data_IF_149026698398
#
_entry.id   IF_149026698398
#
_cell.length_a   1.000
_cell.length_b   1.000
_cell.length_c   1.000
_cell.angle_alpha   90.00
_cell.angle_beta   90.00
_cell.angle_gamma   90.00
#
_symmetry.space_group_name_H-M   'P 1'
#
loop_
_entity.id
_entity.type
_entity.pdbx_description
1 polymer ?
#
# COMPACT_ATOMS: atom_id res chain seq x y z
N UNK A 1 64.55 -7.29 -6.16
CA UNK A 1 64.51 -8.46 -5.39
C UNK A 1 65.07 -7.89 -4.20
N UNK A 2 64.76 -7.62 -3.19
CA UNK A 2 65.18 -7.92 -2.16
C UNK A 2 64.55 -8.42 -0.68
N UNK A 3 63.98 -9.95 -0.66
CA UNK A 3 63.17 -10.43 0.11
C UNK A 3 63.41 -10.35 1.56
N UNK A 4 62.55 -10.47 2.10
CA UNK A 4 63.22 -11.08 3.92
C UNK A 4 63.68 -10.38 4.29
N UNK A 5 63.52 -9.78 6.09
CA UNK A 5 63.51 -10.11 7.27
C UNK A 5 62.93 -8.61 8.00
N UNK A 6 62.02 -9.00 8.96
CA UNK A 6 62.10 -8.33 10.55
C UNK A 6 60.83 -9.30 10.89
N UNK A 7 61.32 -10.00 12.11
CA UNK A 7 60.71 -10.94 13.26
C UNK A 7 60.75 -10.26 14.03
N UNK A 8 59.33 -10.12 14.58
CA UNK A 8 58.99 -10.01 16.61
C UNK A 8 59.73 -9.03 17.19
N UNK A 9 58.62 -7.85 17.32
CA UNK A 9 58.52 -7.29 18.78
C UNK A 9 57.30 -7.76 19.45
N UNK A 10 57.22 -8.56 19.87
CA UNK A 10 55.74 -8.79 20.83
C UNK A 10 55.96 -8.07 22.32
N UNK A 11 54.26 -8.07 22.56
CA UNK A 11 54.02 -7.63 23.96
C UNK A 11 54.01 -6.24 24.59
N UNK A 12 52.48 -5.94 24.03
CA UNK A 12 51.68 -4.97 24.88
C UNK A 12 49.91 -5.48 25.14
N UNK A 13 50.15 -5.73 26.32
CA UNK A 13 49.06 -6.14 27.17
C UNK A 13 48.02 -5.69 27.56
N UNK A 14 46.96 -5.12 26.77
CA UNK A 14 45.74 -5.03 27.67
C UNK A 14 44.24 -5.53 27.10
N UNK A 15 43.76 -6.59 27.94
CA UNK A 15 42.90 -6.58 27.54
C UNK A 15 41.48 -5.32 28.12
N UNK A 16 41.39 -5.06 27.94
CA UNK A 16 39.89 -4.07 27.89
C UNK A 16 39.05 -4.45 26.39
N UNK A 17 38.44 -5.70 26.60
CA UNK A 17 37.11 -5.96 25.52
C UNK A 17 36.23 -4.97 26.26
N UNK A 18 36.23 -3.85 25.53
CA UNK A 18 35.27 -3.17 26.03
C UNK A 18 34.05 -3.82 24.34
N UNK A 19 33.32 -4.25 24.92
CA UNK A 19 32.55 -4.78 23.90
C UNK A 19 32.21 -3.67 23.39
N UNK A 20 32.38 -3.74 22.09
CA UNK A 20 31.65 -2.59 20.69
C UNK A 20 30.97 -3.50 20.74
N UNK A 21 29.08 -3.02 21.01
CA UNK A 21 28.07 -3.26 20.73
C UNK A 21 28.54 -3.41 18.60
N UNK A 22 28.63 -4.45 18.64
CA UNK A 22 28.37 -5.26 16.83
C UNK A 22 27.86 -3.98 16.43
N UNK A 23 27.65 -3.10 15.53
CA UNK A 23 26.48 -2.55 15.02
C UNK A 23 25.68 -3.53 14.57
N UNK A 24 24.43 -3.45 15.07
CA UNK A 24 23.43 -4.59 14.32
C UNK A 24 23.64 -3.65 13.22
N UNK A 25 23.56 -4.77 11.82
CA UNK A 25 23.47 -4.52 10.79
C UNK A 25 21.83 -4.73 10.70
N UNK A 26 21.37 -3.42 10.87
CA UNK A 26 19.82 -3.22 10.81
C UNK A 26 19.91 -3.39 9.33
N UNK A 27 19.56 -4.59 8.65
CA UNK A 27 18.61 -5.07 7.32
C UNK A 27 17.92 -3.65 7.29
N UNK A 28 18.04 -2.33 6.62
CA UNK A 28 17.51 -1.26 6.28
C UNK A 28 16.97 -2.46 4.86
N UNK A 29 15.80 -3.08 5.24
CA UNK A 29 15.18 -3.66 4.38
C UNK A 29 14.45 -2.05 3.66
N UNK A 30 15.40 -1.83 2.51
CA UNK A 30 14.57 -1.43 1.48
C UNK A 30 13.70 -1.60 0.51
N UNK A 31 11.99 -1.04 1.42
CA UNK A 31 11.00 -1.32 0.22
C UNK A 31 10.56 -0.79 -0.98
N UNK A 32 11.16 -1.75 -2.00
CA UNK A 32 11.83 -1.35 -3.39
C UNK A 32 12.13 -1.37 -4.05
N UNK A 33 12.74 -1.90 -5.02
CA UNK A 33 13.86 -2.12 -6.19
C UNK A 33 14.71 -0.47 -6.10
N UNK A 34 15.51 -0.63 -6.66
CA UNK A 34 16.64 0.08 -6.26
C UNK A 34 16.51 1.17 -7.40
N UNK A 35 15.78 0.86 -8.63
CA UNK A 35 15.83 1.16 -10.05
C UNK A 35 14.49 2.49 -9.79
N UNK A 36 13.52 2.04 -8.23
CA UNK A 36 12.57 2.44 -8.61
C UNK A 36 12.54 3.89 -8.39
N UNK A 37 13.60 4.85 -7.97
CA UNK A 37 13.69 5.96 -7.96
C UNK A 37 14.09 6.73 -9.38
N UNK A 38 14.66 5.98 -10.04
CA UNK A 38 14.19 6.25 -11.74
C UNK A 38 13.42 6.29 -12.65
N UNK A 39 12.35 5.91 -11.47
CA UNK A 39 11.01 5.61 -12.55
C UNK A 39 10.10 6.93 -13.08
N UNK A 40 10.12 6.94 -14.52
CA UNK A 40 9.76 7.78 -15.67
C UNK A 40 8.09 7.65 -16.00
N UNK A 41 7.82 8.71 -16.21
CA UNK A 41 6.55 8.65 -16.43
C UNK A 41 6.39 8.55 -18.20
N UNK A 42 4.99 7.33 -18.46
CA UNK A 42 5.32 6.56 -19.89
C UNK A 42 4.09 7.30 -20.40
N UNK A 43 3.12 7.49 -19.50
CA UNK A 43 2.36 8.11 -20.10
C UNK A 43 1.37 9.09 -19.21
N UNK A 44 0.60 9.68 -19.40
CA UNK A 44 -0.12 10.82 -18.65
C UNK A 44 -0.95 11.63 -19.88
N UNK A 45 -2.39 11.51 -19.23
CA UNK A 45 -3.67 11.81 -19.90
C UNK A 45 -4.44 12.70 -18.58
N UNK A 46 -4.63 13.66 -18.98
CA UNK A 46 -5.89 14.47 -17.99
C UNK A 46 -6.69 15.65 -19.09
N UNK A 47 -7.97 15.13 -19.07
CA UNK A 47 -8.81 15.71 -19.48
C UNK A 47 -9.90 16.15 -18.65
N UNK A 48 -10.40 17.74 -18.87
CA UNK A 48 -11.22 18.22 -17.70
C UNK A 48 -12.23 18.91 -18.70
N UNK A 49 -13.21 18.64 -18.24
CA UNK A 49 -14.21 19.08 -18.93
C UNK A 49 -15.35 19.60 -18.17
N UNK A 50 -16.54 20.21 -18.58
CA UNK A 50 -17.64 21.23 -17.49
C UNK A 50 -18.19 19.72 -17.29
N UNK A 51 -18.46 18.67 -17.34
CA UNK A 51 -19.27 17.32 -16.92
C UNK A 51 -18.56 16.74 -15.84
N UNK A 52 -17.34 16.63 -15.93
CA UNK A 52 -16.52 15.46 -15.41
C UNK A 52 -14.72 15.53 -15.68
N UNK A 53 -14.21 14.99 -15.65
CA UNK A 53 -12.85 14.53 -16.15
C UNK A 53 -12.41 13.20 -16.21
N UNK A 54 -11.37 12.90 -17.16
CA UNK A 54 -10.50 12.02 -17.34
C UNK A 54 -9.02 11.96 -16.88
N UNK A 55 -8.81 11.39 -15.75
CA UNK A 55 -7.06 11.48 -16.13
C UNK A 55 -6.45 9.73 -15.89
N UNK A 56 -5.51 9.86 -16.27
CA UNK A 56 -4.66 8.37 -16.54
C UNK A 56 -3.38 8.71 -16.34
N UNK A 57 -2.42 7.82 -15.88
CA UNK A 57 -1.00 7.94 -15.30
C UNK A 57 -0.40 6.38 -15.55
N UNK A 58 0.88 6.22 -16.35
CA UNK A 58 1.52 5.28 -16.65
C UNK A 58 2.93 5.40 -16.26
N UNK A 59 3.96 4.74 -15.53
CA UNK A 59 5.54 4.54 -14.95
C UNK A 59 6.01 3.69 -15.44
N UNK A 60 7.21 3.92 -15.46
CA UNK A 60 8.06 2.88 -16.72
C UNK A 60 8.31 1.59 -15.02
N UNK A 61 8.05 2.08 -13.93
CA UNK A 61 7.85 0.83 -12.91
C UNK A 61 6.67 0.32 -12.83
N UNK A 62 5.38 0.29 -13.71
CA UNK A 62 4.35 -0.28 -13.91
C UNK A 62 3.65 0.28 -12.40
N UNK A 63 3.77 0.92 -11.94
CA UNK A 63 2.76 1.98 -11.38
C UNK A 63 1.51 2.44 -12.43
N UNK A 64 0.13 2.32 -12.34
CA UNK A 64 -0.83 2.79 -12.94
C UNK A 64 -2.04 3.47 -12.02
N UNK A 65 -2.28 4.23 -12.66
CA UNK A 65 -3.77 4.99 -12.43
C UNK A 65 -4.59 5.23 -12.92
N UNK A 66 -6.06 5.04 -13.21
CA UNK A 66 -7.14 5.90 -13.78
C UNK A 66 -8.06 6.46 -13.01
N UNK A 67 -8.58 7.46 -13.32
CA UNK A 67 -9.33 8.12 -12.53
C UNK A 67 -10.77 8.81 -13.31
N UNK A 68 -11.72 8.47 -13.18
CA UNK A 68 -13.06 9.35 -14.03
C UNK A 68 -14.19 9.77 -13.00
N UNK A 69 -14.04 11.48 -13.21
CA UNK A 69 -15.40 12.16 -12.01
C UNK A 69 -16.54 12.81 -13.09
N UNK A 70 -17.40 13.30 -12.31
CA UNK A 70 -18.73 13.84 -12.70
C UNK A 70 -18.72 15.14 -12.07
N UNK A 71 -19.92 16.05 -12.35
CA UNK A 71 -19.88 17.15 -12.24
C UNK A 71 -20.78 17.07 -10.98
N UNK A 72 -21.25 16.07 -10.02
CA UNK A 72 -21.82 15.72 -9.30
C UNK A 72 -20.71 15.48 -7.58
N UNK A 73 -19.52 15.54 -8.05
CA UNK A 73 -18.68 14.79 -7.05
C UNK A 73 -18.01 13.24 -6.92
N UNK A 74 -18.98 12.37 -7.64
CA UNK A 74 -18.49 11.52 -7.92
C UNK A 74 -17.49 10.74 -8.64
N UNK A 75 -16.44 10.28 -7.80
CA UNK A 75 -14.84 9.57 -8.68
C UNK A 75 -15.07 7.96 -8.51
N UNK A 76 -14.73 7.21 -10.10
CA UNK A 76 -14.56 5.79 -9.97
C UNK A 76 -12.92 6.16 -10.63
N UNK A 77 -12.15 5.09 -10.29
CA UNK A 77 -10.71 4.51 -10.69
C UNK A 77 -10.23 3.90 -9.85
N UNK A 78 -9.09 3.29 -10.61
CA UNK A 78 -8.19 2.36 -10.07
C UNK A 78 -6.86 2.60 -10.58
N UNK A 79 -5.91 2.22 -8.81
CA UNK A 79 -4.72 2.18 -9.17
C UNK A 79 -4.19 0.82 -9.21
N UNK A 80 -2.32 0.43 -9.41
CA UNK A 80 -2.30 -0.55 -9.23
C UNK A 80 -0.50 -0.12 -9.23
N UNK A 81 0.40 -1.36 -8.91
CA UNK A 81 1.75 -1.17 -8.93
C UNK A 81 2.41 -2.93 -8.61
N UNK A 82 3.64 -2.91 -8.70
CA UNK A 82 4.48 -4.48 -8.41
C UNK A 82 4.56 -4.19 -6.53
N UNK A 83 3.92 -4.73 -6.30
CA UNK A 83 4.76 -5.31 -4.67
C UNK A 83 6.05 -5.69 -5.11
N UNK A 84 6.57 -5.56 -3.31
CA UNK A 84 8.28 -5.85 -3.09
C UNK A 84 8.29 -7.25 -3.44
N UNK A 85 7.00 -7.92 -3.52
CA UNK A 85 7.40 -9.47 -3.46
C UNK A 85 7.38 -9.96 -4.97
N UNK A 86 6.88 -8.81 -5.63
CA UNK A 86 6.94 -9.06 -7.75
C UNK A 86 5.58 -9.88 -7.92
N UNK A 87 4.39 -9.08 -7.04
CA UNK A 87 3.10 -9.36 -7.25
C UNK A 87 2.63 -8.25 -8.18
N UNK A 88 1.47 -8.37 -8.98
CA UNK A 88 0.57 -7.12 -9.41
C UNK A 88 -0.42 -6.81 -8.48
N UNK A 89 -0.46 -5.66 -7.84
CA UNK A 89 -1.24 -5.43 -7.13
C UNK A 89 -2.76 -4.04 -8.11
N UNK A 90 -3.76 -4.82 -7.77
CA UNK A 90 -4.58 -3.36 -8.30
C UNK A 90 -6.03 -3.11 -6.75
N UNK A 91 -5.94 -1.61 -7.40
CA UNK A 91 -7.00 -1.51 -6.11
C UNK A 91 -7.95 -0.41 -7.32
N UNK A 92 -9.29 -0.69 -7.18
CA UNK A 92 -10.68 -0.02 -7.86
C UNK A 92 -11.12 0.54 -6.38
N UNK A 93 -11.69 1.77 -6.66
CA UNK A 93 -12.84 2.34 -5.85
C UNK A 93 -13.58 3.65 -6.62
N UNK A 94 -14.70 3.50 -5.66
CA UNK A 94 -15.92 4.65 -5.85
C UNK A 94 -15.84 5.36 -4.69
N UNK A 95 -16.14 7.04 -5.06
CA UNK A 95 -15.99 7.93 -4.04
C UNK A 95 -17.09 9.04 -4.66
N UNK A 96 -18.15 8.51 -3.78
CA UNK A 96 -19.41 9.44 -3.70
C UNK A 96 -19.89 9.73 -2.33
N UNK A 97 -21.54 9.98 -2.14
CA UNK A 97 -22.03 10.62 -1.24
C UNK A 97 -21.87 9.45 0.20
N UNK A 98 -21.61 8.26 0.08
CA UNK A 98 -21.57 7.46 0.95
C UNK A 98 -19.57 7.19 1.22
N UNK A 99 -19.18 8.04 0.83
CA UNK A 99 -17.57 8.11 0.91
C UNK A 99 -16.45 7.46 0.38
N UNK A 100 -15.66 7.15 0.63
CA UNK A 100 -14.76 5.92 0.06
C UNK A 100 -14.70 4.68 -0.31
N UNK A 101 -14.86 3.87 -1.04
CA UNK A 101 -15.48 2.03 -0.76
C UNK A 101 -14.19 1.59 -2.17
N UNK A 102 -13.14 1.08 -1.24
CA UNK A 102 -11.98 0.36 -2.48
C UNK A 102 -12.43 -1.13 -2.36
N UNK A 103 -12.00 -1.77 -3.53
CA UNK A 103 -11.74 -3.09 -3.25
C UNK A 103 -10.72 -3.62 -3.94
N UNK A 104 -10.02 -4.57 -3.97
CA UNK A 104 -9.09 -4.96 -4.66
C UNK A 104 -7.70 -5.92 -3.95
N UNK A 105 -6.81 -6.64 -4.29
CA UNK A 105 -5.92 -7.08 -3.75
C UNK A 105 -5.23 -7.26 -2.55
N UNK A 106 -4.83 -5.35 -2.34
CA UNK A 106 -4.78 -4.93 -0.61
C UNK A 106 -5.50 -4.39 -0.04
N UNK A 107 -7.26 -5.03 -0.26
CA UNK A 107 -7.97 -4.73 0.40
C UNK A 107 -8.79 -5.70 1.20
N UNK A 108 -8.61 -5.72 2.80
CA UNK A 108 -8.84 -6.93 3.62
C UNK A 108 -10.63 -7.52 3.07
N UNK A 109 -10.55 -8.44 3.32
CA UNK A 109 -11.77 -9.41 2.97
C UNK A 109 -13.01 -8.89 4.01
N UNK A 110 -14.19 -8.87 4.00
CA UNK A 110 -15.23 -8.89 4.95
C UNK A 110 -15.03 -9.67 5.96
N UNK A 111 -14.72 -9.75 6.95
CA UNK A 111 -14.94 -10.68 8.22
C UNK A 111 -15.94 -11.61 7.71
N UNK A 112 -15.70 -12.97 8.13
CA UNK A 112 -17.05 -13.92 8.08
C UNK A 112 -17.88 -13.82 8.99
N UNK A 113 -17.64 -13.31 9.99
CA UNK A 113 -18.68 -13.24 10.94
C UNK A 113 -19.59 -12.05 10.57
N UNK A 114 -19.18 -11.01 10.48
CA UNK A 114 -19.55 -9.76 9.48
C UNK A 114 -21.08 -10.52 8.58
N UNK A 115 -20.71 -11.27 7.55
CA UNK A 115 -21.31 -11.55 6.42
C UNK A 115 -22.45 -12.36 7.48
N UNK A 116 -21.78 -13.25 8.19
CA UNK A 116 -23.24 -14.03 8.67
C UNK A 116 -24.17 -13.37 9.49
N UNK A 117 -24.03 -12.15 10.22
CA UNK A 117 -24.72 -11.59 11.34
C UNK A 117 -25.44 -10.90 10.36
N UNK A 118 -24.90 -10.46 9.07
CA UNK A 118 -26.04 -9.56 7.99
C UNK A 118 -27.05 -10.59 7.65
N UNK A 119 -26.69 -11.50 7.39
CA UNK A 119 -27.29 -12.49 6.46
C UNK A 119 -28.61 -13.39 7.88
N UNK A 120 -28.16 -13.49 8.71
CA UNK A 120 -29.25 -13.31 10.40
C UNK A 120 -30.36 -12.27 10.05
N UNK A 121 -29.09 -10.98 10.20
CA UNK A 121 -30.47 -9.44 10.12
C UNK A 121 -31.49 -9.60 9.16
N UNK A 122 -31.26 -10.43 7.98
CA UNK A 122 -32.07 -9.68 6.99
C UNK A 122 -33.01 -10.69 6.80
N UNK A 123 -33.19 -12.26 7.68
CA UNK A 123 -33.53 -12.91 7.22
C UNK A 123 -34.40 -12.75 8.59
N UNK A 124 -34.20 -12.41 9.26
CA UNK A 124 -35.46 -11.79 10.99
C UNK A 124 -35.19 -10.54 10.83
N UNK A 125 -36.00 -10.05 10.04
CA UNK A 125 -36.87 -8.35 10.03
C UNK A 125 -37.41 -8.49 11.26
N UNK A 126 -37.06 -7.70 12.49
CA UNK A 126 -37.97 -7.55 13.29
C UNK A 126 -38.88 -6.28 12.97
N UNK A 127 -40.21 -6.58 12.71
CA UNK A 127 -41.36 -5.96 12.34
C UNK A 127 -41.53 -5.13 13.86
N UNK A 128 -41.83 -3.63 13.18
CA UNK A 128 -42.09 -2.61 13.55
C UNK A 128 -42.61 -2.76 14.78
N UNK A 129 -42.72 -2.63 15.64
CA UNK A 129 -44.02 -2.94 16.47
C UNK A 129 -44.77 -1.47 16.45
N UNK A 130 -45.79 -1.28 16.02
CA UNK A 130 -46.66 0.07 15.72
C UNK A 130 -46.93 0.27 16.89
N UNK A 131 -46.58 1.25 17.51
CA UNK A 131 -46.29 1.80 19.12
C UNK A 131 -47.87 2.42 19.44
N UNK A 132 -49.35 1.22 19.12
CA UNK A 132 -50.57 1.60 19.80
C UNK A 132 -50.44 2.42 20.60
N UNK A 133 -50.70 3.59 19.99
CA UNK A 133 -50.96 5.05 21.07
C UNK A 133 -52.32 4.91 21.68
N UNK A 134 -52.32 4.53 22.75
CA UNK A 134 -53.98 4.08 23.58
C UNK A 134 -54.07 5.67 23.62
N UNK A 135 -54.99 5.86 23.19
CA UNK A 135 -55.91 7.33 23.35
C UNK A 135 -56.55 6.87 24.99
#
# INVERSE_FOLDING_TARGET
MFKAVMICALFGLALAAVHQPQPQHVEHHVVGHPDDVHAEVLSRKDDVRADGFDASLETSNHITRQDSGDEHGNIQGSYGWISPEGQHIEIKFVADENGYQPTGDAIPAVPEHVARTLAWNAAHSHEEVAHHVHH
#
